data_IF_628041481140
#
_entry.id   IF_628041481140
#
_cell.length_a   1.000
_cell.length_b   1.000
_cell.length_c   1.000
_cell.angle_alpha   90.00
_cell.angle_beta   90.00
_cell.angle_gamma   90.00
#
_symmetry.space_group_name_H-M   'P 1'
#
loop_
_entity.id
_entity.type
_entity.pdbx_description
1 polymer ?
#
# COMPACT_ATOMS: atom_id res chain seq x y z
N UNK A 1 15.96 5.84 -5.32
CA UNK A 1 15.64 4.89 -3.96
C UNK A 1 14.91 4.68 -3.80
N UNK A 2 13.90 3.74 -4.27
CA UNK A 2 12.31 3.43 -3.57
C UNK A 2 12.25 2.18 -2.85
N UNK A 3 12.03 2.34 -1.23
CA UNK A 3 11.81 1.42 -0.84
C UNK A 3 10.15 0.66 -0.43
N UNK A 4 9.63 -0.58 -0.63
CA UNK A 4 8.53 -1.19 -1.16
C UNK A 4 7.72 -0.76 0.35
N UNK A 5 7.08 -0.03 0.38
CA UNK A 5 6.49 0.27 1.71
C UNK A 5 4.73 -0.03 1.48
N UNK A 6 3.88 -0.86 2.78
CA UNK A 6 2.65 -0.90 2.54
C UNK A 6 2.10 0.43 2.70
N UNK A 7 0.93 1.14 2.08
CA UNK A 7 -0.57 1.95 2.40
C UNK A 7 -0.96 1.34 4.04
N UNK A 8 -0.89 2.31 4.62
CA UNK A 8 -1.47 2.12 5.90
C UNK A 8 -2.38 3.04 6.29
N UNK A 9 -3.91 3.08 6.78
CA UNK A 9 -5.10 4.21 6.86
C UNK A 9 -4.04 5.21 7.70
N UNK A 10 -3.45 4.60 8.74
CA UNK A 10 -2.94 5.37 9.96
C UNK A 10 -4.12 5.70 11.05
N UNK A 11 -3.68 6.08 12.11
CA UNK A 11 -4.69 6.79 13.10
C UNK A 11 -4.46 7.86 13.43
N UNK A 12 -5.10 8.77 14.19
CA UNK A 12 -4.41 10.53 14.50
C UNK A 12 -3.12 9.95 15.22
N UNK A 13 -2.62 9.76 15.94
CA UNK A 13 -1.62 9.75 16.54
C UNK A 13 -0.42 8.81 15.83
N UNK A 14 -0.63 7.71 15.01
CA UNK A 14 0.24 7.39 13.37
C UNK A 14 0.85 8.66 13.25
N UNK A 15 1.99 8.65 13.20
CA UNK A 15 3.53 9.87 12.18
C UNK A 15 3.22 9.30 11.10
N UNK A 16 2.20 8.38 10.27
CA UNK A 16 2.07 8.01 9.02
C UNK A 16 0.73 7.57 8.56
N UNK A 17 0.58 7.86 7.45
CA UNK A 17 -0.67 7.14 7.32
C UNK A 17 -1.39 7.99 6.31
N UNK A 18 -2.38 8.16 5.89
CA UNK A 18 -3.93 9.20 5.17
C UNK A 18 -3.73 10.31 6.52
N UNK A 19 -3.48 11.65 5.79
CA UNK A 19 -3.59 13.26 7.21
C UNK A 19 -4.30 14.03 6.38
N UNK A 20 -5.09 14.66 6.81
CA UNK A 20 -5.91 15.69 6.14
C UNK A 20 -6.14 16.34 7.20
N UNK A 21 -6.45 17.71 6.73
CA UNK A 21 -6.86 19.52 7.17
C UNK A 21 -8.18 18.58 7.93
N UNK A 22 -8.52 18.84 9.54
CA UNK A 22 -9.93 18.90 10.25
C UNK A 22 -11.04 19.78 8.95
N UNK A 23 -12.23 19.53 8.70
CA UNK A 23 -13.08 20.18 7.92
C UNK A 23 -12.77 20.08 6.26
N UNK A 24 -11.98 19.95 6.18
CA UNK A 24 -11.29 20.14 4.74
C UNK A 24 -10.35 18.53 3.83
N UNK A 25 -11.53 17.76 3.73
CA UNK A 25 -11.06 16.28 2.82
C UNK A 25 -10.22 16.15 1.85
N UNK A 26 -10.24 17.23 1.01
CA UNK A 26 -9.71 17.67 -0.29
C UNK A 26 -8.52 17.51 -0.33
N UNK A 27 -7.91 18.33 1.36
CA UNK A 27 -6.30 18.43 1.82
C UNK A 27 -5.72 16.74 1.40
N UNK A 28 -6.34 15.84 1.74
CA UNK A 28 -5.95 14.80 2.07
C UNK A 28 -4.51 13.97 1.34
N UNK A 29 -3.86 13.47 2.14
CA UNK A 29 -2.57 13.00 1.28
C UNK A 29 -2.21 11.77 1.98
N UNK A 30 -1.18 11.13 1.39
CA UNK A 30 -0.62 10.08 2.64
C UNK A 30 0.55 10.36 3.32
N UNK A 31 0.95 10.23 4.02
CA UNK A 31 2.49 10.64 4.65
C UNK A 31 3.13 9.26 5.17
N UNK A 32 4.66 8.67 4.18
CA UNK A 32 4.89 7.78 4.15
C UNK A 32 5.67 7.47 5.68
N UNK A 33 6.04 5.83 5.80
CA UNK A 33 6.52 5.83 7.11
C UNK A 33 7.99 6.13 7.05
N UNK A 34 8.37 5.48 5.89
CA UNK A 34 10.00 5.43 5.98
C UNK A 34 10.58 6.99 5.80
N UNK A 35 10.20 8.01 4.83
CA UNK A 35 10.67 9.22 4.67
C UNK A 35 9.68 10.21 5.11
N UNK A 36 8.84 10.09 5.08
CA UNK A 36 7.73 11.15 5.62
C UNK A 36 7.68 11.90 4.39
N UNK A 37 7.49 11.05 3.00
CA UNK A 37 7.31 11.81 1.91
C UNK A 37 6.02 12.02 1.90
N UNK A 38 5.25 13.15 1.65
CA UNK A 38 4.22 13.16 1.12
C UNK A 38 3.84 12.81 -0.24
N UNK A 39 2.88 12.15 -0.33
CA UNK A 39 2.51 10.90 -1.71
C UNK A 39 0.53 11.41 -1.63
N UNK A 40 0.08 12.29 -3.02
CA UNK A 40 -1.04 12.45 -3.61
C UNK A 40 -1.35 11.47 -3.95
N UNK A 41 -2.58 11.00 -4.04
CA UNK A 41 -3.10 9.96 -4.73
C UNK A 41 -2.91 9.82 -6.09
N UNK A 42 -2.78 10.76 -6.95
CA UNK A 42 -1.68 10.99 -8.68
C UNK A 42 -0.62 10.24 -8.48
N UNK A 43 -0.40 10.36 -7.62
CA UNK A 43 1.63 9.79 -7.18
C UNK A 43 1.83 8.91 -7.55
N UNK A 44 0.48 7.76 -7.13
CA UNK A 44 0.53 7.00 -6.64
C UNK A 44 1.18 5.96 -8.13
N UNK A 45 2.01 5.15 -7.89
CA UNK A 45 2.92 4.64 -8.91
C UNK A 45 2.88 3.04 -8.56
N UNK A 46 1.97 2.04 -9.31
CA UNK A 46 2.08 0.64 -9.25
C UNK A 46 2.87 -0.10 -10.06
N UNK A 47 4.06 0.53 -10.95
CA UNK A 47 4.51 0.10 -11.85
C UNK A 47 5.54 -1.21 -11.64
N UNK A 48 6.09 -1.32 -10.48
CA UNK A 48 7.24 -2.03 -9.80
C UNK A 48 6.50 -2.77 -8.55
N UNK A 49 4.91 -2.19 -8.28
CA UNK A 49 3.94 -3.03 -7.15
C UNK A 49 4.60 -4.99 -7.33
N UNK A 50 4.90 -5.55 -5.84
CA UNK A 50 4.22 -6.66 -5.30
C UNK A 50 3.67 -7.15 -4.30
N UNK A 51 2.86 -8.24 -4.95
CA UNK A 51 2.63 -8.92 -3.33
C UNK A 51 3.80 -9.36 -2.33
N UNK A 52 3.90 -9.30 -1.28
CA UNK A 52 4.71 -10.10 -0.64
C UNK A 52 4.22 -10.86 0.73
N UNK A 53 4.49 -11.99 1.35
CA UNK A 53 3.56 -12.55 2.53
C UNK A 53 4.13 -12.59 3.68
N UNK A 54 3.57 -11.14 4.56
CA UNK A 54 3.96 -11.37 5.95
C UNK A 54 4.45 -12.24 6.42
N UNK A 55 4.19 -12.96 6.53
CA UNK A 55 4.75 -14.45 7.76
C UNK A 55 5.56 -15.31 6.90
N UNK A 56 5.97 -15.50 5.55
CA UNK A 56 6.58 -16.32 4.82
C UNK A 56 7.81 -15.27 4.03
N UNK A 57 7.22 -13.86 3.55
CA UNK A 57 8.26 -13.75 2.45
C UNK A 57 8.56 -14.02 1.52
N UNK A 58 7.74 -14.71 0.73
CA UNK A 58 6.79 -15.26 -0.65
C UNK A 58 6.49 -14.39 -0.34
N UNK A 59 6.86 -13.72 -2.18
CA UNK A 59 6.31 -12.79 -3.28
C UNK A 59 5.91 -13.60 -4.40
N UNK A 60 5.41 -12.17 -4.98
CA UNK A 60 5.02 -12.53 -6.64
C UNK A 60 4.29 -10.87 -7.20
N UNK A 61 5.16 -10.68 -8.22
CA UNK A 61 4.68 -9.48 -9.19
C UNK A 61 3.47 -9.76 -9.98
N UNK A 62 3.25 -10.89 -10.38
CA UNK A 62 2.08 -11.25 -11.63
C UNK A 62 1.14 -12.17 -11.14
N UNK A 63 1.29 -12.62 -10.61
CA UNK A 63 0.65 -14.04 -9.56
C UNK A 63 1.09 -15.07 -10.12
N UNK A 64 1.97 -15.32 -10.94
CA UNK A 64 2.35 -16.24 -12.06
C UNK A 64 4.05 -16.92 -11.47
N UNK A 65 4.53 -16.12 -11.46
CA UNK A 65 5.79 -16.21 -10.62
C UNK A 65 6.15 -16.06 -9.92
N UNK A 66 6.60 -16.84 -8.64
CA UNK A 66 6.43 -16.99 -7.28
C UNK A 66 8.49 -17.17 -6.38
N UNK A 67 8.36 -16.28 -6.13
CA UNK A 67 9.89 -16.16 -5.44
C UNK A 67 9.89 -16.03 -3.65
N UNK A 68 10.91 -16.71 -3.43
CA UNK A 68 11.34 -17.31 -1.95
C UNK A 68 11.20 -15.87 -1.24
N UNK A 69 11.54 -15.63 -0.01
CA UNK A 69 11.79 -14.29 0.70
C UNK A 69 14.15 -14.37 0.58
N UNK A 70 14.47 -15.02 0.12
CA UNK A 70 15.58 -14.77 -0.55
C UNK A 70 15.74 -14.28 -1.97
N UNK A 71 14.51 -13.86 -2.56
CA UNK A 71 14.43 -13.85 -4.29
C UNK A 71 14.71 -15.56 -4.86
N UNK A 72 15.04 -16.56 -4.75
CA UNK A 72 14.78 -18.04 -5.85
C UNK A 72 13.41 -17.85 -6.32
N UNK A 73 13.44 -18.47 -7.11
CA UNK A 73 11.82 -18.90 -8.20
C UNK A 73 11.63 -20.32 -7.37
N UNK A 74 10.26 -20.47 -6.86
CA UNK A 74 10.19 -21.65 -6.17
C UNK A 74 8.42 -21.67 -7.18
N UNK A 75 7.87 -22.96 -7.08
CA UNK A 75 6.48 -23.62 -6.87
C UNK A 75 5.35 -22.01 -6.70
N UNK A 76 4.52 -21.91 -7.18
CA UNK A 76 3.28 -21.20 -6.93
C UNK A 76 3.08 -22.07 -5.32
N UNK A 77 2.85 -21.50 -4.44
CA UNK A 77 1.69 -22.07 -3.17
C UNK A 77 0.11 -22.39 -3.30
N UNK A 78 -0.28 -23.78 -2.67
CA UNK A 78 -1.15 -24.70 -3.40
C UNK A 78 -2.39 -23.44 -2.85
N UNK A 79 -2.26 -22.28 -2.04
CA UNK A 79 -3.40 -21.62 -1.56
C UNK A 79 -2.67 -20.14 -1.02
N UNK A 80 -3.47 -19.10 -1.98
CA UNK A 80 -2.71 -17.84 -1.40
C UNK A 80 -4.27 -16.87 -1.25
N UNK A 81 -3.60 -16.31 -0.16
CA UNK A 81 -5.18 -14.61 -0.04
C UNK A 81 -4.60 -13.46 0.28
N UNK A 82 -4.73 -12.46 -0.39
CA UNK A 82 -4.74 -11.02 -0.48
C UNK A 82 -5.36 -10.46 0.52
N UNK A 83 -4.75 -9.62 1.00
CA UNK A 83 -5.42 -8.20 2.21
C UNK A 83 -5.26 -7.25 1.13
N UNK A 84 -6.27 -6.60 0.24
CA UNK A 84 -6.29 -5.44 0.11
C UNK A 84 -7.11 -4.21 0.28
N UNK A 85 -6.14 -2.88 0.92
CA UNK A 85 -6.98 -2.05 1.43
C UNK A 85 -7.22 -1.32 0.08
N UNK A 86 -8.81 -1.04 0.51
CA UNK A 86 -9.45 0.19 -0.74
C UNK A 86 -8.95 1.44 -1.24
N UNK A 87 -7.85 2.00 -0.67
CA UNK A 87 -6.71 3.18 -1.04
C UNK A 87 -6.20 2.80 -2.09
N UNK A 88 -6.15 1.96 -2.25
CA UNK A 88 -5.33 1.48 -3.76
C UNK A 88 -6.14 1.45 -4.85
N UNK A 89 -7.20 1.56 -5.15
CA UNK A 89 -8.44 1.68 -5.79
C UNK A 89 -8.60 3.02 -6.33
N UNK A 90 -8.38 2.89 -7.93
CA UNK A 90 -8.40 3.77 -8.35
C UNK A 90 -9.99 4.12 -8.53
N UNK A 91 -10.59 3.40 -8.31
CA UNK A 91 -12.10 3.67 -8.25
C UNK A 91 -12.75 4.52 -7.21
N UNK A 92 -12.25 4.38 -5.80
CA UNK A 92 -12.63 4.81 -4.59
C UNK A 92 -11.40 5.83 -4.43
N UNK A 93 -11.55 7.60 -4.20
CA UNK A 93 -10.71 8.84 -3.89
C UNK A 93 -10.37 8.71 -2.32
N UNK A 94 -9.18 8.98 -2.01
CA UNK A 94 -8.81 9.06 -0.67
C UNK A 94 -9.66 10.14 -0.68
N UNK A 95 -10.41 11.27 -1.02
CA UNK A 95 -11.14 12.27 -0.41
C UNK A 95 -12.60 11.41 0.09
N UNK A 96 -13.09 10.22 -0.75
CA UNK A 96 -14.20 9.43 -0.21
C UNK A 96 -14.04 8.64 0.66
N UNK A 97 -12.94 8.21 1.08
CA UNK A 97 -12.38 7.47 1.90
C UNK A 97 -12.74 8.18 3.27
N UNK A 98 -12.20 9.50 3.79
CA UNK A 98 -11.94 9.97 4.37
C UNK A 98 -13.20 11.09 5.14
N UNK A 99 -13.93 11.02 3.80
CA UNK A 99 -15.97 11.45 4.18
C UNK A 99 -16.28 10.64 4.74
N UNK A 100 -16.18 9.20 4.74
CA UNK A 100 -17.29 8.22 5.36
C UNK A 100 -16.82 7.90 6.93
N UNK A 101 -15.44 8.63 6.38
CA UNK A 101 -14.82 7.68 8.46
C UNK A 101 -15.63 8.49 9.66
#
# INVERSE_FOLDING_TARGET
MGRSSTLNLGDKETPFGLKWTPDDPSSVFYLCEHNACVIRQQELDFTDARYICEKTGIWTRDGILWFSSSGEEIEPPDSVTFHIWTAYSPFTTWVQIVKTG
#
